data_IF_467251551449
#
_entry.id   IF_467251551449
#
_cell.length_a   1.000
_cell.length_b   1.000
_cell.length_c   1.000
_cell.angle_alpha   90.00
_cell.angle_beta   90.00
_cell.angle_gamma   90.00
#
_symmetry.space_group_name_H-M   'P 1'
#
loop_
_entity.id
_entity.type
_entity.pdbx_description
1 polymer ?
#
# COMPACT_ATOMS: atom_id res chain seq x y z
N UNK A 1 24.91 -1.55 -2.09
CA UNK A 1 24.39 -2.94 -2.97
C UNK A 1 23.23 -2.32 -3.40
N UNK A 2 23.39 -3.05 -5.10
CA UNK A 2 22.13 -2.39 -5.82
C UNK A 2 20.49 -3.56 -5.53
N UNK A 3 19.57 -1.92 -4.94
CA UNK A 3 18.73 -2.61 -4.38
C UNK A 3 17.56 -2.30 -5.84
N UNK A 4 16.13 -2.83 -5.57
CA UNK A 4 15.06 -2.45 -6.30
C UNK A 4 14.13 -1.70 -5.63
N UNK A 5 13.67 -0.56 -6.01
CA UNK A 5 12.88 0.25 -5.47
C UNK A 5 11.12 -0.06 -5.44
N UNK A 6 10.56 -0.66 -4.12
CA UNK A 6 9.66 -1.42 -4.44
C UNK A 6 7.76 -0.13 -4.82
N UNK A 7 8.65 0.90 -4.71
CA UNK A 7 7.25 2.22 -5.47
C UNK A 7 8.01 1.75 -7.07
N UNK A 8 8.73 2.63 -7.49
CA UNK A 8 9.24 2.86 -9.12
C UNK A 8 9.66 1.50 -9.87
N UNK A 9 10.73 0.72 -8.99
CA UNK A 9 10.98 -0.36 -9.49
C UNK A 9 12.53 -0.24 -10.15
N UNK A 10 12.87 1.20 -10.33
CA UNK A 10 14.43 0.94 -10.70
C UNK A 10 14.98 0.71 -9.60
N UNK A 11 16.48 0.54 -10.16
CA UNK A 11 17.93 -0.02 -9.37
C UNK A 11 18.23 1.38 -8.71
N UNK A 12 18.59 1.22 -7.23
CA UNK A 12 19.00 2.53 -6.31
C UNK A 12 20.41 1.47 -5.78
N UNK A 13 21.51 2.66 -5.19
CA UNK A 13 22.55 2.16 -4.34
C UNK A 13 22.27 2.43 -2.53
N UNK A 14 22.05 1.30 -1.92
CA UNK A 14 21.27 1.31 -0.64
C UNK A 14 22.23 0.54 0.39
N UNK A 15 21.97 0.22 1.55
CA UNK A 15 22.12 -0.86 2.47
C UNK A 15 20.67 -1.15 3.55
N UNK A 16 19.99 -1.64 2.73
CA UNK A 16 19.12 -2.67 2.73
C UNK A 16 17.64 -1.71 2.96
N UNK A 17 17.76 -0.44 2.34
CA UNK A 17 16.29 0.04 1.70
C UNK A 17 14.94 0.07 1.36
N UNK A 18 13.76 -0.04 1.67
CA UNK A 18 12.63 -1.02 0.32
C UNK A 18 12.78 0.40 -0.81
N UNK A 19 13.20 1.94 -0.74
CA UNK A 19 12.72 2.54 -1.27
C UNK A 19 14.22 3.58 -2.11
N UNK A 20 14.28 4.08 -3.16
CA UNK A 20 15.25 4.70 -3.11
C UNK A 20 14.98 6.31 -2.72
N UNK A 21 14.02 6.76 -2.09
CA UNK A 21 14.64 8.13 -1.35
C UNK A 21 12.76 8.29 -0.88
N UNK A 22 12.72 8.68 0.17
CA UNK A 22 11.47 9.32 0.78
C UNK A 22 9.93 9.34 0.41
N UNK A 23 10.06 10.61 -1.28
CA UNK A 23 8.80 10.34 -2.12
C UNK A 23 8.43 9.12 -2.71
N UNK A 24 9.11 8.05 -2.99
CA UNK A 24 8.75 6.83 -3.42
C UNK A 24 8.09 6.09 -2.43
N UNK A 25 8.59 6.15 -0.96
CA UNK A 25 8.04 5.72 0.09
C UNK A 25 6.60 6.43 0.60
N UNK A 26 6.56 7.25 0.73
CA UNK A 26 5.26 8.19 0.81
C UNK A 26 4.40 7.86 -0.38
N UNK A 27 4.57 8.02 -1.55
CA UNK A 27 3.70 7.86 -2.52
C UNK A 27 3.07 6.37 -2.43
N UNK A 28 4.36 5.37 -1.90
CA UNK A 28 4.18 3.73 -1.70
C UNK A 28 2.83 3.75 -0.48
N UNK A 29 3.02 4.41 0.09
CA UNK A 29 2.21 4.54 1.56
C UNK A 29 0.79 5.20 1.19
N UNK A 30 0.68 5.69 0.41
CA UNK A 30 -0.37 6.76 -0.35
C UNK A 30 -1.26 5.61 -0.74
N UNK A 31 -0.81 4.88 -2.08
CA UNK A 31 -1.15 4.01 -3.09
C UNK A 31 -1.84 2.71 -1.92
N UNK A 32 -1.13 2.09 -1.45
CA UNK A 32 -1.79 1.25 -0.14
C UNK A 32 -3.14 1.52 0.46
N UNK A 33 -3.15 2.79 1.28
CA UNK A 33 -4.04 3.33 1.56
C UNK A 33 -5.56 3.57 1.13
N UNK A 34 -5.19 4.30 -0.43
CA UNK A 34 -6.28 4.22 -1.29
C UNK A 34 -6.60 2.81 -1.70
N UNK A 35 -6.30 1.86 -2.21
CA UNK A 35 -6.74 0.69 -2.09
C UNK A 35 -7.34 0.17 -0.83
N UNK A 36 -6.77 0.24 -0.06
CA UNK A 36 -7.84 -0.18 1.61
C UNK A 36 -8.80 0.10 1.73
N UNK A 37 -8.78 1.53 1.65
CA UNK A 37 -9.97 2.62 1.35
C UNK A 37 -11.43 1.64 0.35
N UNK A 38 -10.46 2.08 -0.70
CA UNK A 38 -11.55 1.15 -1.73
C UNK A 38 -12.11 -0.05 -1.35
N UNK A 39 -11.18 -1.35 -1.32
CA UNK A 39 -11.37 -2.42 -0.63
C UNK A 39 -12.77 -2.38 0.46
N UNK A 40 -12.28 -1.71 1.66
CA UNK A 40 -13.36 -1.21 2.55
C UNK A 40 -14.51 -0.47 2.23
N UNK A 41 -14.77 0.23 1.53
CA UNK A 41 -15.79 0.71 0.55
C UNK A 41 -16.86 -0.05 -0.08
N UNK A 42 -15.83 -1.20 -0.95
CA UNK A 42 -16.54 -1.78 -1.72
C UNK A 42 -16.79 -3.42 -0.95
N UNK A 43 -16.67 -3.43 0.46
CA UNK A 43 -16.81 -4.82 0.39
C UNK A 43 -18.79 -4.68 1.82
N UNK A 44 -19.33 -4.80 0.23
CA UNK A 44 -21.20 -5.03 0.50
C UNK A 44 -21.10 -6.25 1.61
N UNK A 45 -20.61 -6.70 2.01
CA UNK A 45 -20.53 -8.16 3.10
C UNK A 45 -19.68 -7.35 4.21
N UNK A 46 -20.93 -6.99 5.55
CA UNK A 46 -20.21 -7.62 6.77
C UNK A 46 -21.42 -6.65 7.59
N UNK A 47 -22.64 -6.35 6.99
CA UNK A 47 -24.10 -5.70 8.43
C UNK A 47 -25.39 -6.23 8.32
N UNK A 48 -25.45 -7.08 6.53
CA UNK A 48 -26.70 -7.42 6.64
C UNK A 48 -27.53 -7.97 7.38
N UNK A 49 -27.11 -8.69 8.44
CA UNK A 49 -27.75 -9.91 8.61
C UNK A 49 -27.34 -10.00 10.25
N UNK A 50 -26.96 -8.78 11.19
CA UNK A 50 -26.97 -8.51 12.81
C UNK A 50 -27.94 -7.61 13.03
N UNK A 51 -29.46 -8.14 12.61
CA UNK A 51 -30.07 -7.37 13.23
C UNK A 51 -31.42 -8.50 13.14
N UNK A 52 -31.39 -9.66 13.47
CA UNK A 52 -32.92 -10.76 14.06
C UNK A 52 -32.48 -11.84 15.04
N UNK A 53 -32.52 -11.71 16.16
CA UNK A 53 -33.65 -11.92 16.83
C UNK A 53 -33.52 -11.27 18.33
#
# INVERSE_FOLDING_TARGET
>A
MILVCLHCGKPFDGNNEKFCNNDCRDSHIVAIESRVREAVDNDHSHTKKLSRD
#
